data_IF_608116356583
#
_entry.id   IF_608116356583
#
_cell.length_a   1.000
_cell.length_b   1.000
_cell.length_c   1.000
_cell.angle_alpha   90.00
_cell.angle_beta   90.00
_cell.angle_gamma   90.00
#
_symmetry.space_group_name_H-M   'P 1'
#
loop_
_entity.id
_entity.type
_entity.pdbx_description
1 polymer ?
#
# COMPACT_ATOMS: atom_id res chain seq x y z
N UNK A 1 -69.19 53.20 -2.86
CA UNK A 1 -68.54 52.71 -1.66
C UNK A 1 -67.84 51.69 -1.76
N UNK A 2 -67.01 51.13 -2.15
CA UNK A 2 -66.54 49.98 -2.70
C UNK A 2 -64.94 49.37 -1.91
N UNK A 3 -64.90 48.72 -1.09
CA UNK A 3 -64.26 48.11 -0.17
C UNK A 3 -63.36 47.26 -0.98
N UNK A 4 -61.85 47.47 -1.00
CA UNK A 4 -61.11 46.61 -1.75
C UNK A 4 -60.23 45.96 -0.26
N UNK A 5 -60.42 44.82 -0.32
CA UNK A 5 -59.83 43.39 0.75
C UNK A 5 -58.27 43.01 -0.30
N UNK A 6 -57.41 43.79 0.60
CA UNK A 6 -55.96 42.92 0.40
C UNK A 6 -56.12 41.88 1.24
N UNK A 7 -55.91 40.81 0.72
CA UNK A 7 -55.30 39.74 1.08
C UNK A 7 -53.89 39.42 1.22
N UNK A 8 -53.39 39.40 2.44
CA UNK A 8 -51.92 39.15 2.51
C UNK A 8 -51.77 37.74 2.57
N UNK A 9 -51.08 36.70 1.41
CA UNK A 9 -50.77 36.01 1.41
C UNK A 9 -49.03 35.86 2.34
N UNK A 10 -48.93 34.72 2.82
CA UNK A 10 -47.51 34.74 3.52
C UNK A 10 -47.29 33.45 3.26
N UNK A 11 -46.08 33.72 2.24
CA UNK A 11 -45.15 32.85 1.34
C UNK A 11 -44.35 31.94 2.48
N UNK A 12 -44.53 30.71 2.95
CA UNK A 12 -44.15 29.83 3.86
C UNK A 12 -42.76 29.00 2.84
N UNK A 13 -41.79 29.94 3.25
CA UNK A 13 -40.23 29.35 2.47
C UNK A 13 -40.15 27.94 3.50
N UNK A 14 -39.98 27.01 3.07
CA UNK A 14 -39.74 25.39 3.49
C UNK A 14 -38.23 25.41 2.75
N UNK A 15 -37.64 25.43 3.80
CA UNK A 15 -36.06 25.71 3.63
C UNK A 15 -35.84 24.12 4.39
N UNK A 16 -35.37 23.01 2.89
CA UNK A 16 -34.94 21.77 3.06
C UNK A 16 -34.11 21.23 3.89
N UNK A 17 -33.63 21.26 5.00
CA UNK A 17 -31.95 20.92 5.61
C UNK A 17 -32.08 19.74 4.84
N UNK A 18 -30.76 19.42 3.60
CA UNK A 18 -30.40 18.41 3.34
C UNK A 18 -29.55 17.79 4.45
N UNK A 19 -29.75 17.17 5.30
CA UNK A 19 -28.60 16.48 6.32
C UNK A 19 -28.01 15.34 5.16
N UNK A 20 -26.60 15.53 4.74
CA UNK A 20 -25.74 15.17 4.09
C UNK A 20 -25.48 14.42 4.98
N UNK A 21 -25.88 12.68 5.36
CA UNK A 21 -25.24 11.94 6.31
C UNK A 21 -23.94 11.70 5.67
N UNK A 22 -22.56 12.39 6.66
CA UNK A 22 -21.55 12.22 5.76
C UNK A 22 -21.64 10.72 6.28
N UNK A 23 -20.46 9.84 5.56
CA UNK A 23 -20.32 8.81 5.61
C UNK A 23 -19.33 8.73 6.75
N UNK A 24 -18.95 7.89 7.74
CA UNK A 24 -18.10 8.14 8.39
C UNK A 24 -16.59 7.69 7.77
N UNK A 25 -15.63 8.34 7.51
CA UNK A 25 -14.48 8.59 6.82
C UNK A 25 -13.48 7.16 7.91
N UNK A 26 -13.75 5.68 6.67
CA UNK A 26 -13.09 4.74 7.36
C UNK A 26 -11.38 5.21 7.43
N UNK A 27 -10.85 5.25 7.99
CA UNK A 27 -9.78 5.50 7.81
C UNK A 27 -8.51 4.13 6.93
N UNK A 28 -8.06 4.57 6.08
CA UNK A 28 -7.05 3.66 5.69
C UNK A 28 -6.20 2.59 6.06
N UNK A 29 -6.87 1.50 6.75
CA UNK A 29 -6.14 0.49 7.33
C UNK A 29 -5.09 -0.60 6.59
N UNK A 30 -3.92 -0.55 7.02
CA UNK A 30 -3.18 -1.36 5.81
C UNK A 30 -3.74 -3.30 6.52
N UNK A 31 -3.89 -4.03 5.18
CA UNK A 31 -3.83 -5.57 5.44
C UNK A 31 -2.66 -5.92 4.92
N UNK A 32 -2.00 -7.07 5.39
CA UNK A 32 -0.32 -7.48 4.54
C UNK A 32 -0.86 -9.48 4.36
N UNK A 33 -0.34 -9.42 3.06
CA UNK A 33 -0.51 -10.82 2.63
C UNK A 33 1.06 -11.21 2.40
N UNK A 34 1.75 -12.09 3.09
CA UNK A 34 2.86 -12.01 2.53
C UNK A 34 3.02 -13.69 2.10
N UNK A 35 3.06 -14.31 0.89
CA UNK A 35 3.68 -15.47 0.29
C UNK A 35 5.05 -15.67 0.40
N UNK A 36 5.66 -16.37 0.85
CA UNK A 36 7.05 -17.47 0.72
C UNK A 36 6.58 -18.36 -0.12
N UNK A 37 7.72 -18.35 -1.49
CA UNK A 37 7.59 -19.76 -2.22
C UNK A 37 8.23 -20.66 -2.04
N UNK A 38 8.20 -21.74 -3.37
CA UNK A 38 9.38 -22.79 -3.24
C UNK A 38 10.86 -22.49 -3.23
N UNK A 39 11.40 -22.72 -2.61
CA UNK A 39 13.29 -22.29 -2.14
C UNK A 39 14.05 -23.50 -3.51
N UNK A 40 13.07 -24.74 -3.37
CA UNK A 40 13.77 -25.67 -3.89
C UNK A 40 15.49 -25.88 -3.43
N UNK A 41 16.44 -25.09 -2.80
CA UNK A 41 17.25 -25.77 -2.05
C UNK A 41 17.32 -24.83 -0.52
N UNK A 42 17.74 -25.69 0.16
CA UNK A 42 17.76 -24.97 1.61
C UNK A 42 17.96 -24.06 2.08
N UNK A 43 19.26 -23.08 1.61
CA UNK A 43 19.55 -21.84 1.70
C UNK A 43 18.70 -21.07 1.28
N UNK A 44 17.67 -21.29 -0.04
CA UNK A 44 16.80 -20.34 -0.40
C UNK A 44 15.69 -20.48 0.27
N UNK A 45 14.98 -21.77 0.82
CA UNK A 45 13.87 -21.83 1.80
C UNK A 45 14.51 -20.70 2.98
N UNK A 46 15.91 -20.98 3.62
CA UNK A 46 15.89 -20.39 4.79
C UNK A 46 15.45 -18.83 4.36
N UNK A 47 16.30 -17.98 3.76
CA UNK A 47 16.14 -16.84 3.45
C UNK A 47 15.30 -16.20 3.15
N UNK A 48 14.00 -17.28 2.08
CA UNK A 48 12.78 -16.77 1.79
C UNK A 48 11.69 -16.67 3.15
N UNK A 49 11.97 -17.48 4.35
CA UNK A 49 11.45 -17.64 5.36
C UNK A 49 12.04 -16.01 6.02
N UNK A 50 13.24 -16.24 6.35
CA UNK A 50 13.58 -14.93 7.34
C UNK A 50 13.13 -13.79 6.59
N UNK A 51 13.40 -13.52 5.22
CA UNK A 51 12.59 -11.84 4.39
C UNK A 51 11.39 -12.28 4.95
N UNK A 52 9.99 -12.95 4.86
CA UNK A 52 8.77 -12.88 5.41
C UNK A 52 8.39 -12.78 6.68
N UNK A 53 9.44 -13.33 7.68
CA UNK A 53 9.08 -13.15 9.31
C UNK A 53 9.43 -12.25 9.33
N UNK A 54 10.70 -11.49 9.18
CA UNK A 54 10.84 -10.24 9.08
C UNK A 54 10.32 -8.85 9.09
N UNK A 55 9.60 -9.38 7.78
CA UNK A 55 8.66 -8.16 7.12
C UNK A 55 7.10 -8.11 7.71
N UNK A 56 7.16 -9.31 8.20
CA UNK A 56 5.73 -9.75 9.03
C UNK A 56 5.85 -9.10 10.58
N UNK A 57 7.34 -9.69 11.21
CA UNK A 57 7.39 -9.15 12.84
C UNK A 57 7.09 -7.70 12.54
N UNK A 58 7.67 -6.79 11.85
CA UNK A 58 8.00 -4.89 11.69
C UNK A 58 6.81 -4.80 11.59
N UNK A 59 5.94 -5.85 10.80
CA UNK A 59 4.75 -4.90 10.13
C UNK A 59 3.74 -4.88 11.56
N UNK A 60 3.77 -6.13 12.14
CA UNK A 60 2.77 -6.27 13.33
C UNK A 60 3.94 -4.95 14.71
N UNK A 61 4.52 -5.43 14.85
CA UNK A 61 5.67 -4.72 16.23
C UNK A 61 5.56 -3.66 16.04
N UNK A 62 6.03 -2.84 15.14
CA UNK A 62 6.63 -1.57 14.92
C UNK A 62 5.86 -0.57 13.65
N UNK A 63 5.37 -1.33 12.82
CA UNK A 63 4.32 -0.31 11.99
C UNK A 63 2.50 -0.57 12.77
N UNK A 64 2.38 -1.47 13.85
CA UNK A 64 1.26 -1.53 14.35
C UNK A 64 -0.23 -1.89 13.51
N UNK A 65 0.30 -2.75 12.61
CA UNK A 65 -0.70 -3.48 11.62
C UNK A 65 -1.38 -4.44 12.54
N UNK A 66 -2.47 -4.42 12.74
CA UNK A 66 -3.45 -5.80 13.69
C UNK A 66 -3.08 -7.04 13.02
N UNK A 67 -2.47 -7.98 13.96
CA UNK A 67 -2.45 -9.36 13.69
C UNK A 67 -3.50 -10.11 12.98
N UNK A 68 -5.07 -9.45 13.01
CA UNK A 68 -5.81 -9.98 12.02
C UNK A 68 -5.39 -9.31 11.05
N UNK A 69 -5.22 -8.32 10.53
CA UNK A 69 -4.40 -7.82 9.30
C UNK A 69 -3.36 -8.93 8.42
N UNK A 70 -2.54 -9.18 9.14
CA UNK A 70 -1.79 -9.98 7.94
C UNK A 70 -2.39 -11.21 8.45
N UNK A 71 -1.70 -11.94 6.81
CA UNK A 71 -1.99 -13.46 6.70
C UNK A 71 -0.43 -13.86 6.03
N UNK A 72 0.65 -14.81 6.57
CA UNK A 72 1.52 -15.26 5.92
C UNK A 72 1.35 -16.35 5.40
N UNK A 73 1.89 -17.17 4.11
CA UNK A 73 1.80 -18.15 3.89
C UNK A 73 3.29 -18.42 3.48
N UNK A 74 3.59 -19.56 3.74
CA UNK A 74 5.29 -19.92 3.38
C UNK A 74 5.39 -21.67 3.03
N UNK A 75 6.31 -22.03 2.86
CA UNK A 75 6.78 -22.84 1.75
C UNK A 75 6.59 -24.44 3.15
N UNK A 76 6.92 -24.11 4.37
CA UNK A 76 6.96 -25.21 5.53
C UNK A 76 6.37 -24.09 6.40
N UNK A 77 4.94 -24.52 7.19
CA UNK A 77 4.83 -23.61 8.23
C UNK A 77 5.31 -23.90 9.90
N UNK A 78 6.47 -25.06 9.62
CA UNK A 78 6.99 -25.63 10.94
C UNK A 78 8.39 -24.61 10.83
N UNK A 79 8.93 -23.79 9.84
CA UNK A 79 10.05 -23.27 9.79
C UNK A 79 9.65 -22.01 10.26
N UNK A 80 8.81 -21.10 10.71
CA UNK A 80 8.31 -20.24 12.11
C UNK A 80 7.33 -19.84 11.93
N UNK A 81 7.27 -19.73 13.02
CA UNK A 81 5.75 -19.33 13.98
C UNK A 81 4.77 -18.43 13.69
N UNK A 82 5.77 -17.48 12.83
CA UNK A 82 4.82 -16.39 12.23
C UNK A 82 3.70 -17.15 10.51
N UNK A 83 4.37 -17.94 10.02
CA UNK A 83 3.69 -18.88 9.14
C UNK A 83 2.32 -19.75 9.86
N UNK A 84 1.34 -18.88 9.19
CA UNK A 84 -0.03 -19.23 9.33
C UNK A 84 -0.72 -20.42 8.72
N UNK A 85 0.11 -20.90 7.32
CA UNK A 85 -0.20 -21.71 6.55
C UNK A 85 0.92 -21.93 5.49
N UNK A 86 0.48 -23.40 4.83
CA UNK A 86 1.26 -23.53 3.73
C UNK A 86 1.30 -22.76 2.58
N UNK A 87 1.81 -22.26 1.52
CA UNK A 87 1.91 -21.45 0.71
C UNK A 87 0.93 -22.09 -0.83
N UNK A 88 0.23 -22.75 -0.56
CA UNK A 88 -0.63 -23.45 -1.72
C UNK A 88 -1.50 -22.45 -2.49
N UNK A 89 -1.84 -23.07 -3.53
CA UNK A 89 -2.92 -22.13 -4.53
C UNK A 89 -3.95 -22.46 -3.53
N UNK A 90 -4.54 -23.25 -3.22
CA UNK A 90 -5.64 -23.34 -2.29
C UNK A 90 -5.46 -22.25 -0.88
N UNK A 91 -4.46 -22.16 -0.73
CA UNK A 91 -4.59 -21.62 0.62
C UNK A 91 -3.99 -19.60 0.54
N UNK A 92 -3.45 -19.83 -1.01
CA UNK A 92 -3.22 -18.31 -1.58
C UNK A 92 -5.09 -18.03 -1.81
N UNK A 93 -5.53 -18.32 -2.75
CA UNK A 93 -6.89 -18.56 -3.21
C UNK A 93 -8.16 -18.22 -1.55
N UNK A 94 -7.66 -18.59 -0.40
CA UNK A 94 -8.44 -18.77 0.57
C UNK A 94 -7.78 -17.31 1.38
N UNK A 95 -6.85 -16.79 1.08
CA UNK A 95 -5.94 -15.64 1.88
C UNK A 95 -6.77 -14.34 1.01
N UNK A 96 -6.95 -14.48 -0.33
CA UNK A 96 -7.60 -13.52 -0.99
C UNK A 96 -9.29 -13.20 -0.58
N UNK A 97 -9.50 -14.21 -0.54
CA UNK A 97 -11.47 -14.53 0.02
C UNK A 97 -11.24 -13.39 1.31
N UNK A 98 -10.32 -13.90 2.24
CA UNK A 98 -10.08 -13.34 3.61
C UNK A 98 -10.22 -11.72 3.68
N UNK A 99 -8.99 -11.18 2.75
CA UNK A 99 -8.93 -10.06 2.13
C UNK A 99 -9.52 -9.44 1.75
N UNK A 100 -10.41 -9.56 0.84
CA UNK A 100 -11.79 -9.78 0.29
C UNK A 100 -13.29 -9.28 1.30
N UNK A 101 -13.07 -9.94 2.22
CA UNK A 101 -14.10 -10.22 3.13
C UNK A 101 -13.34 -9.24 4.56
N UNK A 102 -12.74 -9.21 4.53
CA UNK A 102 -12.51 -8.19 6.23
C UNK A 102 -11.72 -6.48 5.25
N UNK A 103 -11.63 -6.54 4.66
CA UNK A 103 -10.69 -4.87 4.04
C UNK A 103 -12.12 -4.40 3.53
N UNK A 104 -12.08 -3.10 3.51
CA UNK A 104 -13.37 -1.89 3.48
C UNK A 104 -12.80 -1.42 1.83
N UNK A 105 -13.44 -0.71 1.37
CA UNK A 105 -12.95 0.19 -0.03
C UNK A 105 -12.05 1.29 0.58
N UNK A 106 -11.17 2.10 0.01
CA UNK A 106 -10.41 2.58 0.34
C UNK A 106 -8.91 2.32 1.07
N UNK A 107 -8.80 0.69 1.75
CA UNK A 107 -8.13 0.33 2.40
C UNK A 107 -6.69 -0.16 1.34
N UNK A 108 -5.66 -0.31 2.66
CA UNK A 108 -4.48 -0.63 1.80
C UNK A 108 -3.73 -1.81 1.90
N UNK A 109 -3.93 -2.80 0.76
CA UNK A 109 -3.80 -4.22 0.79
C UNK A 109 -2.38 -4.24 -0.29
N UNK A 110 -1.67 -4.94 1.15
CA UNK A 110 -0.38 -5.20 0.59
C UNK A 110 0.34 -6.92 0.51
N UNK A 111 0.15 -6.83 -0.98
CA UNK A 111 0.71 -8.87 -1.43
C UNK A 111 2.02 -8.92 -2.00
N UNK A 112 2.98 -9.38 -0.87
CA UNK A 112 4.06 -9.66 -1.18
C UNK A 112 4.90 -11.03 -1.35
N UNK A 113 5.62 -11.26 -2.90
CA UNK A 113 5.83 -12.60 -3.02
C UNK A 113 7.30 -12.39 -2.84
N UNK A 114 7.58 -13.52 -1.97
CA UNK A 114 9.13 -13.91 -1.52
C UNK A 114 9.46 -14.87 -2.61
N UNK A 115 10.46 -15.30 -3.46
CA UNK A 115 10.35 -16.76 -3.77
C UNK A 115 11.15 -16.57 -4.98
N UNK A 116 11.26 -17.78 -5.63
CA UNK A 116 11.52 -17.89 -7.10
C UNK A 116 10.42 -17.96 -8.31
N UNK A 117 10.71 -17.42 -9.19
CA UNK A 117 9.65 -17.64 -10.50
C UNK A 117 9.94 -18.09 -11.86
N UNK A 118 9.31 -18.43 -12.74
CA UNK A 118 9.63 -19.03 -13.59
C UNK A 118 8.92 -18.31 -15.25
N UNK A 119 9.49 -18.54 -16.37
CA UNK A 119 8.68 -18.24 -17.30
C UNK A 119 8.48 -19.41 -18.34
N UNK A 120 7.91 -19.46 -18.92
CA UNK A 120 7.70 -20.39 -20.37
C UNK A 120 6.21 -20.35 -20.84
N UNK A 121 6.74 -20.58 -22.03
CA UNK A 121 4.77 -20.51 -22.96
C UNK A 121 4.66 -18.65 -23.11
N UNK A 122 5.54 -17.58 -23.05
CA UNK A 122 4.96 -16.23 -23.05
C UNK A 122 4.09 -15.93 -21.03
N UNK A 123 4.44 -16.84 -20.43
CA UNK A 123 3.62 -16.21 -19.25
C UNK A 123 4.67 -16.62 -18.26
N UNK A 124 4.80 -15.40 -17.03
CA UNK A 124 5.35 -15.35 -15.98
C UNK A 124 4.47 -16.07 -14.87
N UNK A 125 5.44 -17.16 -14.14
CA UNK A 125 4.39 -17.75 -13.02
C UNK A 125 5.58 -17.49 -11.36
N UNK A 126 4.77 -17.56 -10.42
CA UNK A 126 5.43 -17.39 -9.00
C UNK A 126 5.61 -19.29 -8.69
N UNK A 127 6.24 -19.67 -7.98
CA UNK A 127 6.64 -21.09 -7.68
C UNK A 127 5.97 -21.24 -6.27
N UNK A 128 4.90 -22.40 -6.26
CA UNK A 128 4.62 -22.29 -5.05
C UNK A 128 4.66 -23.89 -4.75
N UNK A 129 4.82 -24.44 -3.39
CA UNK A 129 4.41 -26.15 -2.87
C UNK A 129 3.13 -26.61 -3.81
N UNK A 130 3.33 -27.31 -4.77
CA UNK A 130 1.83 -27.76 -5.47
C UNK A 130 2.11 -27.07 -7.24
N UNK A 131 0.80 -26.79 -7.62
CA UNK A 131 0.68 -26.13 -9.20
C UNK A 131 1.08 -24.61 -8.75
N UNK A 132 1.53 -24.42 -9.57
CA UNK A 132 2.39 -22.43 -9.51
C UNK A 132 1.01 -21.71 -10.06
N UNK A 133 1.45 -20.28 -9.30
CA UNK A 133 0.37 -19.27 -9.74
C UNK A 133 0.91 -18.31 -11.08
N UNK A 134 0.19 -18.05 -12.28
CA UNK A 134 0.62 -17.22 -12.85
C UNK A 134 0.08 -15.59 -13.03
N UNK A 135 0.25 -14.92 -13.57
CA UNK A 135 -0.03 -13.50 -13.16
C UNK A 135 -1.28 -13.29 -13.33
N UNK A 136 -1.78 -13.98 -14.26
CA UNK A 136 -3.04 -14.03 -14.49
C UNK A 136 -4.21 -14.78 -13.59
N UNK A 137 -3.81 -15.52 -12.90
CA UNK A 137 -4.18 -16.07 -11.70
C UNK A 137 -4.50 -15.21 -10.68
N UNK A 138 -3.43 -14.60 -10.38
CA UNK A 138 -3.35 -13.42 -9.46
C UNK A 138 -4.21 -12.20 -9.86
N UNK A 139 -4.06 -11.96 -11.25
CA UNK A 139 -5.20 -10.73 -11.61
C UNK A 139 -6.32 -11.08 -11.29
N UNK A 140 -7.03 -12.56 -11.39
CA UNK A 140 -8.27 -12.90 -10.94
C UNK A 140 -8.46 -12.89 -9.87
N UNK A 141 -7.97 -12.57 -8.74
CA UNK A 141 -7.76 -12.43 -7.54
C UNK A 141 -7.85 -10.82 -7.12
N UNK A 142 -7.06 -9.81 -7.63
CA UNK A 142 -7.25 -8.74 -7.69
C UNK A 142 -7.98 -8.22 -8.07
N UNK A 143 -9.00 -8.60 -9.36
CA UNK A 143 -10.35 -7.71 -9.48
C UNK A 143 -11.46 -7.85 -8.36
N UNK A 144 -11.17 -8.74 -7.67
CA UNK A 144 -11.99 -8.68 -6.34
C UNK A 144 -11.88 -7.70 -5.22
N UNK A 145 -10.91 -6.93 -5.37
CA UNK A 145 -10.13 -6.01 -4.57
C UNK A 145 -10.42 -4.41 -5.24
N UNK A 146 -10.86 -4.45 -6.29
CA UNK A 146 -10.45 -3.42 -7.38
C UNK A 146 -11.36 -2.24 -6.55
N UNK A 147 -12.10 -1.93 -5.42
CA UNK A 147 -12.54 -0.56 -4.89
C UNK A 147 -10.90 -0.62 -3.64
N UNK A 148 -10.28 -1.24 -3.38
CA UNK A 148 -9.33 -1.26 -2.47
C UNK A 148 -8.24 -0.87 -2.86
N UNK A 149 -7.22 -0.34 -2.68
CA UNK A 149 -5.42 0.25 -3.18
C UNK A 149 -4.50 -0.85 -2.95
N UNK A 150 -4.03 -1.55 -3.76
CA UNK A 150 -3.37 -2.41 -3.92
C UNK A 150 -2.02 -2.07 -3.98
N UNK A 151 -0.89 -2.65 -3.31
CA UNK A 151 -0.02 -2.84 -3.89
C UNK A 151 0.65 -4.04 -3.58
N UNK A 152 0.66 -4.62 -5.41
CA UNK A 152 1.11 -5.99 -5.25
C UNK A 152 2.83 -6.27 -5.59
N UNK A 153 3.52 -6.86 -4.51
CA UNK A 153 4.90 -6.83 -5.06
C UNK A 153 5.57 -8.15 -4.85
N UNK A 154 5.70 -8.50 -6.24
CA UNK A 154 6.58 -9.49 -6.75
C UNK A 154 8.02 -9.40 -6.73
N UNK A 155 8.60 -10.15 -5.94
CA UNK A 155 9.95 -10.32 -5.62
C UNK A 155 10.87 -11.37 -6.39
N UNK A 156 10.04 -12.22 -6.74
CA UNK A 156 11.14 -13.51 -7.39
C UNK A 156 11.93 -12.83 -9.01
N UNK A 157 12.57 -13.52 -9.34
CA UNK A 157 13.23 -13.99 -10.68
C UNK A 157 12.20 -14.08 -11.75
N UNK A 158 12.29 -13.46 -12.58
CA UNK A 158 11.29 -13.65 -14.22
C UNK A 158 9.53 -13.27 -13.75
N UNK A 159 10.23 -11.79 -12.87
CA UNK A 159 8.51 -11.52 -13.12
C UNK A 159 8.12 -10.63 -13.31
N UNK A 160 8.77 -10.18 -14.35
CA UNK A 160 8.44 -8.87 -15.55
C UNK A 160 7.02 -8.84 -16.08
N UNK A 161 6.38 -10.11 -16.33
CA UNK A 161 4.91 -9.78 -17.68
C UNK A 161 3.71 -9.89 -16.56
N UNK A 162 3.63 -9.74 -14.85
CA UNK A 162 2.83 -9.72 -13.88
C UNK A 162 2.84 -7.80 -13.94
N UNK A 163 3.36 -6.98 -14.60
CA UNK A 163 3.10 -5.56 -14.74
C UNK A 163 1.70 -5.48 -15.46
N UNK A 164 2.19 -6.04 -17.13
CA UNK A 164 1.02 -6.06 -17.85
C UNK A 164 -0.06 -6.86 -17.52
N UNK A 165 0.27 -8.09 -16.63
CA UNK A 165 -1.14 -8.83 -16.54
C UNK A 165 -2.16 -7.71 -15.45
N UNK A 166 -1.32 -7.32 -14.58
CA UNK A 166 -2.11 -7.10 -13.11
C UNK A 166 -2.49 -5.47 -13.12
N UNK A 167 -1.99 -4.72 -13.93
CA UNK A 167 -1.86 -2.96 -13.77
C UNK A 167 -3.50 -2.51 -14.34
N UNK A 168 -3.52 -1.70 -13.02
CA UNK A 168 -5.19 -1.00 -13.13
C UNK A 168 -5.28 -0.08 -12.35
N UNK A 169 -6.21 0.89 -12.50
CA UNK A 169 -6.06 1.85 -11.63
C UNK A 169 -6.17 1.41 -10.15
N UNK A 170 -5.52 2.32 -9.38
CA UNK A 170 -5.84 1.97 -7.84
C UNK A 170 -4.58 0.84 -7.21
N UNK A 171 -3.76 0.78 -8.24
CA UNK A 171 -2.86 -1.12 -8.07
C UNK A 171 -1.74 -0.11 -8.46
N UNK A 172 -0.19 -0.46 -7.42
CA UNK A 172 1.10 -0.47 -7.53
C UNK A 172 1.68 -1.83 -8.02
N UNK A 173 2.12 -2.08 -9.12
CA UNK A 173 2.70 -3.39 -9.33
C UNK A 173 4.51 -3.27 -9.49
N UNK A 174 4.87 -3.86 -8.17
CA UNK A 174 6.31 -3.61 -7.85
C UNK A 174 6.96 -5.20 -8.69
N UNK A 175 7.81 -5.50 -9.53
CA UNK A 175 9.06 -6.37 -9.98
C UNK A 175 10.14 -6.23 -9.77
N UNK A 176 10.61 -7.53 -9.60
CA UNK A 176 11.93 -7.48 -9.66
C UNK A 176 13.07 -7.64 -10.35
N UNK A 177 12.27 -7.73 -11.73
CA UNK A 177 12.79 -7.96 -12.93
C UNK A 177 11.61 -7.07 -14.12
N UNK A 178 12.43 -6.56 -15.02
CA UNK A 178 11.41 -6.30 -16.51
C UNK A 178 10.84 -7.02 -17.08
N UNK A 179 11.40 -7.97 -17.06
CA UNK A 179 10.77 -9.23 -18.05
C UNK A 179 11.13 -10.71 -17.37
N UNK A 180 10.31 -11.50 -18.12
CA UNK A 180 9.79 -13.06 -17.64
C UNK A 180 11.04 -13.60 -18.00
N UNK A 181 11.73 -12.84 -18.77
CA UNK A 181 13.60 -13.86 -19.42
C UNK A 181 14.80 -12.84 -18.07
N UNK A 182 14.39 -12.42 -17.52
CA UNK A 182 15.51 -12.45 -16.02
C UNK A 182 15.09 -13.42 -15.01
N UNK A 183 15.73 -14.69 -15.42
CA UNK A 183 14.82 -15.44 -14.57
C UNK A 183 16.45 -15.87 -13.70
N UNK A 184 17.39 -15.08 -13.44
CA UNK A 184 18.36 -15.68 -12.21
C UNK A 184 18.10 -15.25 -11.07
N UNK A 185 18.54 -15.69 -10.19
CA UNK A 185 18.31 -15.04 -8.52
C UNK A 185 18.79 -13.40 -8.19
N UNK A 186 17.21 -13.08 -8.09
CA UNK A 186 17.12 -11.57 -7.56
C UNK A 186 18.02 -11.43 -6.40
N UNK A 187 18.52 -9.94 -6.35
CA UNK A 187 18.90 -9.21 -4.42
C UNK A 187 17.86 -8.34 -4.16
N UNK A 188 17.06 -8.19 -5.45
CA UNK A 188 16.24 -6.48 -5.24
C UNK A 188 15.17 -7.23 -4.15
N UNK A 189 14.95 -8.31 -3.99
CA UNK A 189 13.75 -8.85 -3.00
C UNK A 189 14.55 -8.91 -1.27
N UNK A 190 15.74 -9.09 -1.13
CA UNK A 190 16.05 -8.55 -0.18
C UNK A 190 16.55 -7.44 0.24
N UNK A 191 17.18 -6.21 -0.65
CA UNK A 191 16.95 -4.98 -0.07
C UNK A 191 15.38 -3.74 0.20
N UNK A 192 14.25 -4.79 -0.70
CA UNK A 192 13.07 -4.23 -0.32
C UNK A 192 12.36 -4.75 0.86
N UNK A 193 12.72 -6.26 1.56
CA UNK A 193 12.23 -5.87 2.38
C UNK A 193 13.24 -5.24 3.88
N UNK A 194 14.50 -5.24 3.39
CA UNK A 194 15.40 -4.14 4.21
C UNK A 194 14.97 -2.60 4.16
N UNK A 195 14.18 -2.24 3.10
CA UNK A 195 13.76 -1.05 3.39
C UNK A 195 12.77 -0.63 4.09
N UNK A 196 12.02 -1.63 4.79
CA UNK A 196 11.30 -1.81 6.06
C UNK A 196 11.58 -2.11 7.49
N UNK A 197 12.93 -2.81 7.19
CA UNK A 197 12.73 -3.30 8.25
C UNK A 197 14.56 -2.63 9.03
N UNK A 198 14.71 -2.16 8.68
CA UNK A 198 16.01 -1.42 8.61
C UNK A 198 15.93 0.10 8.48
N UNK A 199 16.87 0.70 8.45
CA UNK A 199 17.53 2.49 8.24
C UNK A 199 17.65 2.88 7.36
N UNK A 200 17.19 3.89 6.56
CA UNK A 200 17.60 4.78 5.35
C UNK A 200 16.93 4.83 4.25
N UNK A 201 15.94 3.60 4.49
CA UNK A 201 14.88 3.85 3.12
C UNK A 201 13.62 5.19 3.80
N UNK A 202 13.29 6.02 4.63
CA UNK A 202 12.71 6.86 4.62
C UNK A 202 13.83 8.55 4.21
N UNK A 203 13.28 8.28 3.13
CA UNK A 203 14.10 9.36 2.32
C UNK A 203 13.76 11.26 2.24
N UNK A 204 12.23 10.72 2.66
CA UNK A 204 11.62 11.99 2.98
C UNK A 204 11.37 12.78 4.28
N UNK A 205 12.21 11.82 5.27
CA UNK A 205 12.35 12.15 6.60
C UNK A 205 10.71 12.31 7.18
N UNK A 206 10.05 11.74 7.02
CA UNK A 206 8.51 11.53 7.71
C UNK A 206 8.10 10.80 8.81
N UNK A 207 8.93 9.22 8.94
CA UNK A 207 9.02 8.89 10.16
C UNK A 207 8.10 7.42 9.26
N UNK A 208 8.11 6.95 8.17
CA UNK A 208 7.25 6.04 7.62
C UNK A 208 8.01 5.85 6.40
N UNK A 209 7.98 4.64 6.03
CA UNK A 209 8.36 4.55 4.62
C UNK A 209 7.26 3.73 3.21
N UNK A 210 7.37 4.45 2.21
CA UNK A 210 5.93 4.52 1.07
C UNK A 210 6.55 3.42 0.06
N UNK A 211 6.04 2.46 -0.42
CA UNK A 211 6.36 1.72 -1.45
C UNK A 211 7.35 1.97 -2.23
N UNK A 212 6.88 3.36 -2.78
CA UNK A 212 8.29 4.00 -3.72
C UNK A 212 9.44 4.48 -2.79
N UNK A 213 9.58 4.75 -1.91
CA UNK A 213 10.71 4.78 -0.75
C UNK A 213 11.33 3.37 -1.19
N UNK A 214 10.46 2.36 -0.81
CA UNK A 214 11.09 0.86 -0.22
C UNK A 214 11.57 0.68 -1.89
N UNK A 215 11.22 1.06 -3.04
CA UNK A 215 11.92 0.36 -4.51
C UNK A 215 12.69 1.32 -4.64
N UNK A 216 12.74 2.57 -4.44
CA UNK A 216 13.85 3.31 -4.78
C UNK A 216 15.14 3.37 -4.01
N UNK A 217 15.32 2.60 -2.68
CA UNK A 217 16.05 2.31 -1.61
C UNK A 217 16.40 1.04 -2.09
N UNK A 218 15.62 -0.05 -2.44
CA UNK A 218 16.16 -1.56 -3.13
C UNK A 218 17.05 -1.48 -4.42
N UNK A 219 16.36 -0.41 -5.18
CA UNK A 219 16.64 -0.12 -6.51
C UNK A 219 18.33 0.75 -6.94
N UNK A 220 18.65 1.07 -5.66
CA UNK A 220 20.03 1.93 -5.46
C UNK A 220 20.57 1.15 -4.89
N UNK A 221 20.04 0.45 -3.88
CA UNK A 221 21.30 -0.98 -3.32
C UNK A 221 21.82 -2.05 -4.19
N UNK A 222 20.96 -2.07 -5.23
CA UNK A 222 20.79 -3.38 -6.52
C UNK A 222 22.02 -3.10 -6.88
N UNK A 223 22.27 -1.69 -7.72
CA UNK A 223 22.71 -0.63 -8.53
C UNK A 223 24.19 -0.81 -7.75
N UNK A 224 24.10 -0.34 -6.63
CA UNK A 224 25.61 -0.19 -5.81
C UNK A 224 26.12 -1.45 -5.38
N UNK A 225 25.44 -2.80 -5.37
CA UNK A 225 25.75 -4.06 -4.92
C UNK A 225 26.64 -4.59 -6.54
N UNK A 226 25.89 -4.00 -7.52
CA UNK A 226 26.73 -4.66 -8.85
C UNK A 226 27.50 -3.68 -9.60
N UNK A 227 27.82 -2.62 -9.12
CA UNK A 227 28.88 -2.00 -9.40
C UNK A 227 29.98 -2.24 -8.19
N UNK A 228 30.54 -2.41 -7.10
CA UNK A 228 30.85 -2.67 -6.09
C UNK A 228 31.29 -3.92 -6.32
N UNK A 229 30.40 -5.18 -6.99
CA UNK A 229 31.09 -6.16 -7.21
C UNK A 229 31.60 -6.51 -8.60
N UNK A 230 32.04 -5.32 -9.43
CA UNK A 230 32.36 -5.37 -11.18
C UNK A 230 31.68 -6.25 -11.86
N UNK A 231 30.24 -6.62 -11.61
CA UNK A 231 29.11 -7.64 -12.15
C UNK A 231 27.90 -6.97 -13.23
N UNK A 232 27.93 -7.18 -14.42
CA UNK A 232 26.97 -6.84 -14.85
C UNK A 232 25.10 -6.87 -14.64
N UNK A 233 25.02 -6.08 -14.27
CA UNK A 233 23.39 -6.05 -13.74
C UNK A 233 22.19 -7.57 -14.58
N UNK A 234 21.77 -8.23 -13.73
CA UNK A 234 20.63 -9.30 -14.21
C UNK A 234 19.68 -9.07 -13.95
N UNK A 235 19.56 -8.17 -13.39
CA UNK A 235 17.28 -8.32 -13.01
C UNK A 235 18.02 -6.11 -13.21
N UNK A 236 16.36 -5.68 -13.33
CA UNK A 236 15.97 -4.51 -13.50
C UNK A 236 14.10 -4.25 -12.73
N UNK A 237 14.19 -3.71 -11.72
CA UNK A 237 13.26 -3.88 -11.16
C UNK A 237 12.63 -2.19 -11.87
N UNK A 238 10.71 -2.88 -11.72
CA UNK A 238 10.18 -1.55 -12.68
C UNK A 238 8.79 -1.66 -11.64
N UNK A 239 8.25 -0.16 -11.44
CA UNK A 239 7.35 -0.18 -10.64
C UNK A 239 6.35 0.45 -12.00
N UNK A 240 4.52 -0.35 -12.04
CA UNK A 240 3.83 0.46 -12.65
C UNK A 240 2.29 1.19 -11.31
N UNK A 241 2.10 2.32 -11.70
CA UNK A 241 0.97 2.39 -10.70
C UNK A 241 -0.16 3.47 -11.48
N UNK A 242 0.08 3.66 -12.52
CA UNK A 242 -0.79 4.63 -13.76
C UNK A 242 -1.59 3.70 -14.32
N UNK A 243 -1.70 2.66 -14.08
CA UNK A 243 -2.72 1.64 -14.85
C UNK A 243 -1.97 1.33 -16.27
N UNK A 244 -1.05 1.74 -16.86
CA UNK A 244 -0.64 2.00 -18.37
C UNK A 244 0.11 0.33 -18.61
N UNK A 245 0.39 -0.39 -17.66
CA UNK A 245 1.20 -1.88 -17.84
C UNK A 245 2.69 -1.59 -18.34
N UNK A 246 3.51 -0.54 -18.51
CA UNK A 246 4.96 -0.02 -18.56
C UNK A 246 5.26 0.39 -17.35
N UNK A 247 6.14 -0.48 -16.24
CA UNK A 247 6.62 -0.15 -15.52
C UNK A 247 7.45 0.55 -15.61
N UNK A 248 7.85 1.26 -15.11
CA UNK A 248 9.28 2.64 -15.00
C UNK A 248 9.85 1.60 -13.91
N UNK A 249 11.40 2.19 -14.48
CA UNK A 249 12.44 1.73 -13.53
C UNK A 249 13.56 2.92 -12.87
N UNK A 250 12.85 4.04 -13.17
CA UNK A 250 13.46 5.45 -13.07
C UNK A 250 12.28 6.31 -12.91
N UNK A 251 11.80 6.57 -11.44
CA UNK A 251 10.52 7.21 -11.22
C UNK A 251 11.03 8.76 -10.88
N UNK A 252 12.07 9.32 -10.84
CA UNK A 252 12.31 10.64 -10.80
C UNK A 252 12.60 11.55 -12.44
N UNK A 253 13.14 10.85 -13.38
CA UNK A 253 13.36 10.78 -14.76
C UNK A 253 11.94 11.53 -15.15
N UNK A 254 11.12 10.57 -15.51
CA UNK A 254 9.95 10.64 -16.24
C UNK A 254 8.50 10.30 -15.67
N UNK A 255 8.24 11.06 -14.64
CA UNK A 255 7.33 11.19 -13.69
C UNK A 255 5.67 10.62 -13.87
N UNK A 256 5.58 9.40 -14.97
CA UNK A 256 3.97 9.15 -15.15
C UNK A 256 3.85 7.95 -14.19
N UNK A 257 4.71 6.80 -13.25
CA UNK A 257 4.85 6.28 -12.21
C UNK A 257 5.26 6.94 -10.93
N UNK A 258 4.73 6.40 -9.95
CA UNK A 258 5.55 6.76 -8.44
C UNK A 258 4.25 7.65 -7.82
N UNK A 259 3.70 8.07 -8.25
CA UNK A 259 1.99 8.57 -7.75
C UNK A 259 1.61 8.16 -6.66
N UNK A 260 0.84 6.95 -7.03
CA UNK A 260 -0.10 6.31 -5.83
C UNK A 260 0.94 5.47 -5.19
N UNK A 261 2.45 5.39 -5.24
CA UNK A 261 3.55 4.44 -4.61
C UNK A 261 3.93 5.14 -3.41
N UNK A 262 3.87 6.62 -3.63
CA UNK A 262 4.37 7.74 -2.45
C UNK A 262 3.44 7.43 -1.00
N UNK A 263 1.65 7.56 -1.83
CA UNK A 263 0.79 7.51 -0.36
C UNK A 263 0.48 5.82 0.12
N UNK A 264 1.54 5.02 -0.27
CA UNK A 264 1.00 3.68 0.02
C UNK A 264 1.94 3.17 1.20
N UNK A 265 1.23 3.01 2.56
CA UNK A 265 2.55 2.79 4.01
C UNK A 265 2.08 1.87 4.22
N UNK A 266 2.71 0.54 4.63
CA UNK A 266 2.51 -0.63 5.44
C UNK A 266 2.19 -0.32 7.04
N UNK A 267 2.41 0.82 7.29
CA UNK A 267 2.37 1.34 8.65
C UNK A 267 0.79 1.88 8.83
N UNK A 268 0.18 1.35 10.28
CA UNK A 268 -1.25 1.68 10.40
C UNK A 268 -0.86 3.92 10.41
N UNK A 269 -2.22 4.28 10.33
CA UNK A 269 -1.87 5.76 10.83
C UNK A 269 -1.92 6.16 12.28
N UNK A 270 -0.93 6.34 13.13
CA UNK A 270 -1.00 7.17 13.69
C UNK A 270 -2.41 7.43 14.90
N UNK A 271 -2.77 8.10 13.90
CA UNK A 271 -3.89 8.88 14.15
C UNK A 271 -5.27 7.98 14.26
N UNK A 272 -5.23 6.85 13.24
CA UNK A 272 -6.66 6.11 13.58
C UNK A 272 -6.17 5.09 14.98
N UNK A 273 -4.98 4.22 14.88
CA UNK A 273 -4.73 3.86 15.95
C UNK A 273 -5.06 4.45 16.88
N UNK A 274 -4.65 5.73 17.47
CA UNK A 274 -5.15 6.78 18.51
C UNK A 274 -6.85 6.41 18.47
N UNK A 275 -7.52 6.61 17.53
CA UNK A 275 -8.97 7.00 17.57
C UNK A 275 -9.55 5.68 17.66
N UNK A 276 -8.79 4.40 17.68
CA UNK A 276 -9.46 3.04 18.28
C UNK A 276 -8.98 2.83 19.40
N UNK A 277 -8.36 3.30 20.34
CA UNK A 277 -7.70 3.57 21.72
C UNK A 277 -8.55 4.15 22.61
N UNK A 278 -9.31 5.46 22.32
CA UNK A 278 -9.69 6.20 23.12
C UNK A 278 -10.99 5.91 23.23
N UNK A 279 -11.53 5.81 24.45
CA UNK A 279 -13.17 5.61 24.79
C UNK A 279 -14.04 7.04 24.65
N UNK A 280 -13.30 8.20 24.28
CA UNK A 280 -13.96 9.48 24.02
C UNK A 280 -14.79 9.62 22.73
N UNK A 281 -15.74 9.86 22.45
CA UNK A 281 -16.08 9.76 20.58
C UNK A 281 -15.71 11.00 20.16
N UNK A 282 -15.76 12.36 21.13
CA UNK A 282 -15.21 13.33 20.32
C UNK A 282 -14.56 13.72 20.35
N UNK A 283 -12.83 13.12 20.79
CA UNK A 283 -11.49 12.77 20.78
C UNK A 283 -11.14 11.99 19.48
N UNK A 284 -12.21 10.78 19.29
CA UNK A 284 -12.19 9.83 18.41
C UNK A 284 -12.54 10.39 17.00
N UNK A 285 -13.61 11.27 16.79
CA UNK A 285 -13.76 12.00 15.78
C UNK A 285 -13.37 12.90 15.17
N UNK A 286 -12.37 13.53 16.10
CA UNK A 286 -10.95 14.73 15.87
C UNK A 286 -9.92 13.77 15.24
N UNK A 287 -9.59 13.20 15.99
CA UNK A 287 -8.64 11.88 15.55
C UNK A 287 -8.52 11.26 13.55
N UNK A 288 -10.08 10.71 13.32
CA UNK A 288 -10.11 10.26 12.13
C UNK A 288 -9.92 11.88 11.17
N UNK A 289 -10.66 12.79 12.09
CA UNK A 289 -10.45 14.12 10.98
C UNK A 289 -9.10 14.34 11.10
N UNK A 290 -8.36 14.30 11.66
CA UNK A 290 -7.12 14.56 11.52
C UNK A 290 -6.15 13.47 10.51
N UNK A 291 -6.65 12.24 10.86
CA UNK A 291 -6.25 10.99 9.82
C UNK A 291 -6.67 11.59 8.14
N UNK A 292 -7.74 11.77 8.28
CA UNK A 292 -8.40 12.29 6.58
C UNK A 292 -7.47 13.58 6.20
N UNK A 293 -7.45 14.21 6.90
CA UNK A 293 -6.12 15.52 7.05
C UNK A 293 -4.63 15.64 6.17
N UNK A 294 -4.17 14.53 6.51
CA UNK A 294 -2.99 14.41 6.91
C UNK A 294 -2.99 13.41 5.20
N UNK A 295 -4.07 12.43 5.17
CA UNK A 295 -3.84 11.97 4.07
C UNK A 295 -4.30 12.51 2.76
N UNK A 296 -4.98 13.36 2.68
CA UNK A 296 -5.62 14.55 1.73
C UNK A 296 -4.08 15.22 1.51
N UNK A 297 -3.03 15.50 2.59
CA UNK A 297 -1.71 16.53 2.04
C UNK A 297 -0.95 15.41 1.32
N UNK A 298 -1.38 13.88 1.98
CA UNK A 298 -0.04 13.09 1.00
C UNK A 298 -0.05 12.93 -0.17
N UNK A 299 -1.72 12.91 -0.65
CA UNK A 299 -1.83 12.83 -2.40
C UNK A 299 -1.78 13.78 -2.50
N UNK A 300 -1.88 14.95 -1.79
CA UNK A 300 -1.88 16.66 -2.51
C UNK A 300 -0.07 16.73 -2.79
N UNK A 301 0.92 16.42 -2.00
CA UNK A 301 2.00 16.37 -2.19
C UNK A 301 2.76 15.40 -3.02
N UNK A 302 2.32 13.90 -3.51
CA UNK A 302 2.08 13.15 -4.45
C UNK A 302 2.02 13.77 -5.90
N UNK A 303 1.19 14.54 -6.41
CA UNK A 303 0.72 15.28 -7.13
C UNK A 303 1.29 16.65 -7.51
N UNK A 304 2.86 16.69 -7.16
CA UNK A 304 3.53 18.22 -6.95
C UNK A 304 4.38 17.62 -8.41
N UNK A 305 4.07 18.79 -9.12
CA UNK A 305 4.84 19.36 -10.48
C UNK A 305 3.82 18.57 -11.55
N UNK A 306 2.66 18.23 -11.28
CA UNK A 306 1.81 17.29 -11.92
C UNK A 306 0.38 18.51 -12.61
N UNK A 307 0.35 19.50 -11.04
CA UNK A 307 -0.90 20.32 -11.15
C UNK A 307 -0.45 22.38 -11.55
N UNK A 308 -0.96 22.45 -11.70
CA UNK A 308 -1.09 23.80 -11.42
C UNK A 308 -0.54 24.57 -10.31
N UNK A 309 1.35 25.32 -9.92
CA UNK A 309 1.66 25.59 -9.33
C UNK A 309 0.69 26.51 -7.48
N UNK A 310 0.25 27.47 -8.28
CA UNK A 310 -0.52 28.15 -7.66
C UNK A 310 -1.13 27.28 -6.91
N UNK A 311 -2.11 26.60 -7.72
CA UNK A 311 -3.31 25.82 -7.46
C UNK A 311 -2.93 25.29 -6.12
N UNK A 312 -1.86 24.29 -6.51
CA UNK A 312 -0.71 23.49 -5.60
C UNK A 312 -0.62 24.08 -3.90
N UNK A 313 -0.14 25.01 -3.95
CA UNK A 313 0.14 26.12 -2.91
C UNK A 313 -0.91 26.48 -2.11
N UNK A 314 -1.78 26.72 -2.92
CA UNK A 314 -2.94 27.10 -2.18
C UNK A 314 -3.78 26.14 -1.70
N UNK A 315 -4.21 25.27 -1.81
CA UNK A 315 -4.55 23.71 -1.54
C UNK A 315 -3.89 22.91 -0.28
N UNK A 316 -2.46 23.33 -0.19
CA UNK A 316 -1.47 22.57 0.50
C UNK A 316 -1.72 23.75 1.68
N UNK A 317 -1.40 25.06 1.89
CA UNK A 317 -1.68 25.88 3.03
C UNK A 317 -3.23 25.83 3.45
N UNK A 318 -4.55 25.51 2.58
CA UNK A 318 -5.58 25.02 2.97
C UNK A 318 -5.39 24.21 4.53
N UNK A 319 -5.15 22.94 3.30
CA UNK A 319 -4.68 21.38 4.69
C UNK A 319 -3.65 21.80 5.74
N UNK A 320 -3.08 22.77 5.33
CA UNK A 320 -2.07 22.49 6.49
C UNK A 320 -2.28 23.52 7.84
N UNK A 321 -3.62 24.25 7.46
CA UNK A 321 -4.27 25.52 8.01
C UNK A 321 -5.54 24.10 8.93
N UNK A 322 -6.04 23.70 8.59
CA UNK A 322 -6.81 22.40 9.12
C UNK A 322 -6.08 21.46 9.75
N UNK A 323 -5.46 20.77 9.12
CA UNK A 323 -4.29 20.03 9.98
C UNK A 323 -3.87 20.77 11.56
N UNK A 324 -3.31 22.17 11.30
CA UNK A 324 -3.03 22.84 12.90
C UNK A 324 -4.19 23.38 13.55
N UNK A 325 -5.43 23.35 13.16
CA UNK A 325 -6.64 23.78 13.94
C UNK A 325 -7.34 22.32 14.48
N UNK A 326 -7.11 21.12 13.65
CA UNK A 326 -7.35 19.51 14.22
C UNK A 326 -6.37 19.69 15.44
N UNK A 327 -5.29 19.49 15.11
CA UNK A 327 -4.07 18.98 16.83
C UNK A 327 -4.24 20.26 17.21
N UNK A 328 -4.97 21.34 17.29
CA UNK A 328 -4.97 22.22 18.79
C UNK A 328 -5.86 21.54 19.24
N UNK A 329 -7.32 21.14 18.55
CA UNK A 329 -8.63 20.68 19.66
C UNK A 329 -8.03 19.46 20.46
N UNK A 330 -7.38 18.69 19.39
CA UNK A 330 -6.84 17.48 20.39
C UNK A 330 -6.03 18.11 21.64
N UNK A 331 -4.89 18.41 21.08
CA UNK A 331 -4.23 19.42 22.47
C UNK A 331 -5.19 19.90 23.73
N UNK A 332 -6.41 20.47 22.93
CA UNK A 332 -6.84 21.17 24.10
C UNK A 332 -8.19 20.09 25.02
N UNK A 333 -8.27 19.27 24.02
CA UNK A 333 -8.76 18.18 24.63
C UNK A 333 -8.08 17.04 25.61
N UNK A 334 -7.18 16.56 25.46
CA UNK A 334 -6.32 15.88 26.36
C UNK A 334 -5.29 16.79 27.23
N UNK A 335 -5.44 18.04 27.27
CA UNK A 335 -4.02 18.90 28.48
C UNK A 335 -5.53 19.39 29.31
N UNK A 336 -6.54 18.96 29.26
CA UNK A 336 -7.73 19.34 29.96
C UNK A 336 -8.03 18.22 30.52
N UNK A 337 -7.25 17.32 30.76
CA UNK A 337 -7.76 16.55 31.68
C UNK A 337 -6.05 15.89 32.19
N UNK A 338 -5.03 16.42 32.92
CA UNK A 338 -4.32 16.88 33.58
C UNK A 338 -4.72 17.77 35.24
#
# INVERSE_FOLDING_TARGET
MISTLISRGALAVVVFFVTAVAKPVMGQDPYLLVITGLGGDPVYSERFTEWGSALVATAGEEFGVPAEHIIYLGEDPIADVLIQDRSTRENVERAFATLVTNSQPDDHVFVVLIGHGSFSGGQSRFNLPGPDLTAEDFGLHLDQLADRRVAFINLASASGEFVKALSADGRTIVTATRTGREGNETIFGGYFVAAFTGEGADLNKDGRVSVWEAFEFARSEVTREYETSNRIATEHAVLDDNGDGEGSSDLEADATDGALARTMFLAADPSMAAARATDDEELRAILVQKADVERRIEELLALRGQIDQDRYDSQLEELLVELALTNREIEARTGSNE
#
